data_IF_996119972014
#
_entry.id   IF_996119972014
#
_cell.length_a   1.000
_cell.length_b   1.000
_cell.length_c   1.000
_cell.angle_alpha   90.00
_cell.angle_beta   90.00
_cell.angle_gamma   90.00
#
_symmetry.space_group_name_H-M   'P 1'
#
loop_
_entity.id
_entity.type
_entity.pdbx_description
1 polymer ?
#
# COMPACT_ATOMS: atom_id res chain seq x y z
N UNK A 1 48.53 -21.22 -27.13
CA UNK A 1 49.11 -19.92 -26.96
C UNK A 1 48.24 -18.97 -28.21
N UNK A 2 46.75 -18.65 -27.55
CA UNK A 2 45.70 -17.36 -28.53
C UNK A 2 44.75 -17.53 -27.81
N UNK A 3 44.83 -16.54 -26.92
CA UNK A 3 43.99 -16.04 -25.77
C UNK A 3 44.26 -14.47 -24.98
N UNK A 4 45.56 -13.83 -25.35
CA UNK A 4 45.70 -12.30 -25.00
C UNK A 4 45.48 -11.19 -25.78
N UNK A 5 45.19 -11.22 -27.06
CA UNK A 5 45.50 -10.43 -28.16
C UNK A 5 44.15 -9.73 -27.82
N UNK A 6 42.58 -9.89 -27.91
CA UNK A 6 41.54 -9.38 -27.85
C UNK A 6 41.40 -8.35 -26.01
N UNK A 7 42.44 -8.35 -24.94
CA UNK A 7 42.51 -7.71 -23.87
C UNK A 7 43.25 -6.47 -23.89
N UNK A 8 43.87 -6.26 -25.19
CA UNK A 8 44.82 -4.69 -24.83
C UNK A 8 43.91 -3.91 -26.35
N UNK A 9 42.78 -4.59 -26.87
CA UNK A 9 42.16 -3.24 -28.03
C UNK A 9 40.62 -2.31 -26.73
N UNK A 10 40.52 -2.30 -25.40
CA UNK A 10 39.71 -1.56 -25.07
C UNK A 10 40.29 -0.89 -24.23
N UNK A 11 41.62 -0.42 -24.10
CA UNK A 11 42.10 0.58 -23.03
C UNK A 11 42.97 2.37 -23.95
N UNK A 12 42.52 2.37 -25.49
CA UNK A 12 42.60 3.29 -26.15
C UNK A 12 41.36 3.93 -26.85
N UNK A 13 40.52 4.54 -26.65
CA UNK A 13 39.54 5.16 -26.50
C UNK A 13 38.88 5.99 -26.08
N UNK A 14 39.36 7.43 -26.38
CA UNK A 14 38.95 8.73 -26.41
C UNK A 14 39.18 9.25 -24.73
N UNK A 15 40.53 10.34 -24.55
CA UNK A 15 40.17 11.35 -24.12
C UNK A 15 40.22 12.55 -25.10
N UNK A 16 39.34 13.59 -24.09
CA UNK A 16 39.58 15.06 -24.89
C UNK A 16 38.81 15.93 -26.15
N UNK A 17 37.86 16.77 -25.71
CA UNK A 17 37.97 17.96 -26.33
C UNK A 17 36.50 18.86 -25.49
N UNK A 18 37.22 19.96 -24.79
CA UNK A 18 36.53 21.39 -24.77
C UNK A 18 37.50 22.22 -25.25
N UNK A 19 37.25 23.75 -25.11
CA UNK A 19 35.81 24.63 -24.79
C UNK A 19 35.36 25.47 -25.92
N UNK A 20 34.27 25.93 -26.15
CA UNK A 20 34.55 27.47 -26.51
C UNK A 20 33.13 27.91 -26.52
N UNK A 21 33.10 29.57 -26.48
CA UNK A 21 32.27 30.55 -25.48
C UNK A 21 31.70 31.45 -26.89
N UNK A 22 30.29 32.04 -26.26
CA UNK A 22 29.95 33.17 -26.90
C UNK A 22 28.40 32.91 -26.24
N UNK A 23 28.75 34.09 -25.03
CA UNK A 23 27.90 35.49 -24.64
C UNK A 23 26.11 35.92 -25.18
N UNK A 24 25.45 35.98 -24.42
CA UNK A 24 24.76 37.26 -23.54
C UNK A 24 23.92 38.37 -24.98
N UNK A 25 23.07 38.56 -24.55
CA UNK A 25 22.47 39.22 -23.09
C UNK A 25 21.11 39.02 -22.61
N UNK A 26 20.56 39.05 -21.51
CA UNK A 26 20.63 40.47 -20.58
C UNK A 26 19.08 41.32 -20.64
N UNK A 27 17.97 41.13 -20.47
CA UNK A 27 18.21 41.78 -18.53
C UNK A 27 16.71 41.39 -17.99
N UNK A 28 15.90 41.51 -16.65
CA UNK A 28 16.09 42.72 -15.68
C UNK A 28 15.35 41.47 -14.59
N UNK A 29 16.57 42.53 -13.43
CA UNK A 29 16.53 42.60 -12.04
C UNK A 29 15.68 42.58 -10.95
N UNK A 30 16.13 41.81 -10.20
CA UNK A 30 15.94 42.12 -8.58
C UNK A 30 14.63 42.15 -7.68
N UNK A 31 14.47 41.06 -6.90
CA UNK A 31 14.44 42.38 -5.24
C UNK A 31 14.90 40.53 -4.58
N UNK A 32 15.70 40.53 -3.80
CA UNK A 32 16.46 39.90 -3.08
C UNK A 32 15.24 40.27 -1.52
N UNK A 33 14.83 39.14 -0.72
CA UNK A 33 14.66 39.35 0.67
C UNK A 33 15.63 38.09 1.40
N UNK A 34 16.32 38.33 2.26
CA UNK A 34 16.95 37.11 2.86
C UNK A 34 16.23 36.55 4.23
N UNK A 35 17.30 35.65 5.06
CA UNK A 35 16.84 34.98 6.26
C UNK A 35 15.87 33.66 6.77
N UNK A 36 16.38 32.78 6.83
CA UNK A 36 16.58 32.33 8.22
C UNK A 36 16.38 30.80 8.20
N UNK A 37 17.48 30.02 8.42
CA UNK A 37 17.95 28.38 9.03
C UNK A 37 16.82 28.60 10.41
N UNK A 38 15.78 27.86 10.32
CA UNK A 38 14.81 27.16 11.52
C UNK A 38 14.56 25.71 11.21
N UNK A 39 15.32 25.00 12.08
CA UNK A 39 14.53 23.63 12.79
C UNK A 39 13.42 22.89 12.20
N UNK A 40 13.76 21.29 11.83
CA UNK A 40 12.79 20.32 12.04
C UNK A 40 11.82 20.27 13.34
N UNK A 41 10.68 20.29 13.11
CA UNK A 41 9.54 20.84 14.14
C UNK A 41 8.56 19.44 14.18
N UNK A 42 8.03 19.15 14.44
CA UNK A 42 6.92 17.51 14.52
C UNK A 42 5.36 17.71 13.92
N UNK A 43 4.97 16.96 13.44
CA UNK A 43 3.49 16.53 13.15
C UNK A 43 2.76 17.01 14.35
N UNK A 44 1.90 17.69 14.19
CA UNK A 44 0.68 18.09 15.06
C UNK A 44 0.07 17.16 15.66
N UNK A 45 0.02 17.37 17.22
CA UNK A 45 -0.86 16.89 17.80
C UNK A 45 -2.22 17.82 18.02
N UNK A 46 -3.25 16.68 17.82
CA UNK A 46 -4.64 16.99 18.10
C UNK A 46 -5.08 17.96 19.55
N UNK A 47 -5.75 19.24 19.41
CA UNK A 47 -5.44 19.26 21.01
C UNK A 47 -6.94 18.72 21.43
N UNK A 48 -7.31 17.73 22.12
CA UNK A 48 -8.36 17.51 22.86
C UNK A 48 -8.12 17.86 24.41
N UNK A 49 -8.40 19.00 24.61
CA UNK A 49 -8.38 20.01 26.03
C UNK A 49 -9.87 19.39 27.07
N UNK A 50 -9.55 18.39 27.87
CA UNK A 50 -10.62 18.20 29.02
C UNK A 50 -10.41 18.04 29.99
N UNK A 51 -10.65 19.79 30.23
CA UNK A 51 -10.49 19.68 31.98
C UNK A 51 -11.85 19.21 32.72
N UNK A 52 -11.72 18.36 33.67
CA UNK A 52 -12.31 18.19 34.39
C UNK A 52 -11.57 17.62 35.87
N UNK A 53 -12.21 18.22 36.79
CA UNK A 53 -12.30 18.17 37.98
C UNK A 53 -11.03 17.85 38.71
N UNK A 54 -10.19 18.43 39.92
CA UNK A 54 -9.80 18.37 41.16
C UNK A 54 -10.94 17.15 41.73
N UNK A 55 -10.64 16.14 42.17
CA UNK A 55 -11.26 15.44 43.38
C UNK A 55 -10.07 14.80 44.26
N UNK A 56 -10.17 14.60 45.25
CA UNK A 56 -9.29 14.04 46.86
C UNK A 56 -8.93 12.62 47.03
N UNK A 57 -7.62 12.57 46.45
CA UNK A 57 -6.81 11.58 47.84
C UNK A 57 -7.74 10.08 48.56
N UNK A 58 -7.75 9.44 47.44
CA UNK A 58 -8.40 7.88 48.20
C UNK A 58 -6.81 6.90 47.59
N UNK A 59 -6.01 6.72 48.88
CA UNK A 59 -5.00 5.83 48.87
C UNK A 59 -5.51 4.20 48.77
N UNK A 60 -6.13 3.66 47.48
CA UNK A 60 -6.14 2.08 47.34
C UNK A 60 -5.12 1.74 46.44
N UNK A 61 -4.11 0.96 46.97
CA UNK A 61 -3.33 -0.21 45.90
C UNK A 61 -4.13 -0.40 44.35
N UNK A 62 -3.49 0.38 43.73
CA UNK A 62 -3.35 -0.54 42.16
C UNK A 62 -2.02 -0.95 42.32
N UNK A 63 -2.90 -2.53 42.33
CA UNK A 63 -1.32 -3.34 41.81
C UNK A 63 -1.68 -2.82 40.11
N UNK A 64 -0.52 -2.94 40.01
CA UNK A 64 -0.08 -2.51 38.57
C UNK A 64 -0.09 -3.84 38.08
N UNK A 65 -1.56 -3.95 37.46
CA UNK A 65 -1.45 -5.31 36.83
C UNK A 65 -0.94 -4.84 35.27
N UNK A 66 0.74 -5.41 35.51
CA UNK A 66 1.37 -5.67 34.27
C UNK A 66 0.13 -6.55 32.90
N UNK A 67 -0.19 -5.83 32.23
CA UNK A 67 -1.52 -6.45 31.21
C UNK A 67 0.00 -6.64 30.51
N UNK A 68 0.35 -7.97 30.54
CA UNK A 68 0.96 -8.58 29.78
C UNK A 68 0.93 -8.37 28.23
N UNK A 69 1.40 -7.59 27.09
CA UNK A 69 0.84 -7.28 26.12
C UNK A 69 0.77 -8.93 24.82
N UNK A 70 -0.53 -9.13 24.74
CA UNK A 70 -0.51 -10.41 23.85
C UNK A 70 0.76 -10.31 22.87
N UNK A 71 1.94 -11.36 22.73
CA UNK A 71 2.99 -11.14 21.54
C UNK A 71 2.44 -11.28 20.33
N UNK A 72 1.06 -11.71 20.19
CA UNK A 72 0.80 -12.01 18.57
C UNK A 72 -0.22 -10.54 18.42
N UNK A 73 -0.45 -9.35 19.48
CA UNK A 73 -1.19 -8.05 19.09
C UNK A 73 -0.14 -7.60 17.69
N UNK A 74 1.16 -7.02 17.78
CA UNK A 74 2.25 -6.47 17.10
C UNK A 74 2.89 -7.60 16.11
N UNK A 75 2.84 -8.93 15.85
CA UNK A 75 3.17 -10.40 14.97
C UNK A 75 2.31 -10.41 14.20
N UNK A 76 2.93 -9.36 12.71
CA UNK A 76 1.79 -10.02 11.40
C UNK A 76 2.16 -11.17 10.31
N UNK A 77 1.43 -12.05 10.69
CA UNK A 77 1.47 -13.18 9.73
C UNK A 77 0.85 -12.96 8.04
N UNK A 78 1.97 -13.78 7.75
CA UNK A 78 1.32 -13.53 6.02
C UNK A 78 0.55 -14.08 5.54
N UNK A 79 -0.54 -13.39 4.35
CA UNK A 79 -1.76 -13.56 3.91
C UNK A 79 -2.00 -15.06 4.02
N UNK A 80 -2.75 -15.55 4.80
CA UNK A 80 -3.44 -16.85 4.86
C UNK A 80 -3.04 -17.93 6.20
N UNK A 81 -2.25 -16.98 7.16
CA UNK A 81 -1.74 -17.40 8.17
C UNK A 81 -2.52 -16.63 9.52
N UNK A 82 -2.39 -17.46 10.29
CA UNK A 82 -2.95 -16.16 11.54
C UNK A 82 -2.11 -16.57 13.04
N UNK A 83 -1.86 -15.57 13.84
CA UNK A 83 -0.52 -15.48 15.13
C UNK A 83 -1.57 -16.62 15.85
N UNK A 84 -0.49 -16.97 16.68
CA UNK A 84 -0.82 -18.25 17.42
C UNK A 84 -0.06 -18.28 18.41
N UNK A 85 -0.31 -18.51 20.08
CA UNK A 85 1.27 -18.49 21.01
C UNK A 85 1.73 -20.59 21.36
N UNK A 86 2.78 -20.38 21.33
CA UNK A 86 3.35 -21.66 21.10
C UNK A 86 3.36 -22.19 22.98
N UNK A 87 3.57 -23.02 23.50
CA UNK A 87 3.68 -23.82 25.17
C UNK A 87 4.62 -22.66 25.49
N UNK A 88 5.50 -22.11 25.01
CA UNK A 88 6.53 -21.44 25.29
C UNK A 88 6.15 -19.49 25.52
N UNK A 89 4.62 -19.44 25.15
CA UNK A 89 4.45 -18.05 24.74
C UNK A 89 4.72 -17.57 23.75
N UNK A 90 5.78 -18.27 22.91
CA UNK A 90 6.24 -17.51 21.70
C UNK A 90 5.25 -17.42 20.35
N UNK A 91 5.03 -16.22 19.82
CA UNK A 91 3.96 -16.09 18.64
C UNK A 91 4.37 -17.32 17.31
N UNK A 92 3.64 -17.17 16.82
CA UNK A 92 3.84 -18.32 15.35
C UNK A 92 3.19 -18.48 14.51
N UNK A 93 3.17 -18.49 13.68
CA UNK A 93 2.53 -18.21 12.36
C UNK A 93 1.75 -19.70 11.52
N UNK A 94 0.75 -20.28 11.94
CA UNK A 94 -0.08 -21.10 11.48
C UNK A 94 -1.25 -20.72 10.45
N UNK A 95 -1.72 -21.91 9.82
CA UNK A 95 -2.37 -21.93 8.70
C UNK A 95 -3.83 -21.24 9.02
N UNK A 96 -4.88 -20.22 8.87
CA UNK A 96 -6.01 -19.66 9.37
C UNK A 96 -7.01 -20.83 9.00
N UNK A 97 -7.95 -21.11 9.52
CA UNK A 97 -9.18 -22.43 9.18
C UNK A 97 -9.82 -21.12 8.14
N UNK A 98 -10.46 -22.16 7.04
CA UNK A 98 -11.40 -21.02 6.29
C UNK A 98 -12.48 -20.89 6.75
N UNK A 99 -13.22 -21.49 7.81
CA UNK A 99 -14.58 -21.06 8.76
C UNK A 99 -14.81 -20.23 9.56
N UNK A 100 -13.12 -19.64 10.12
CA UNK A 100 -12.81 -18.54 10.97
C UNK A 100 -13.11 -17.49 9.73
N UNK A 101 -12.72 -17.31 8.63
CA UNK A 101 -13.50 -16.44 7.97
C UNK A 101 -14.65 -15.74 7.73
N UNK A 102 -14.53 -14.37 7.44
CA UNK A 102 -15.91 -13.77 7.86
C UNK A 102 -16.66 -14.21 6.44
N UNK A 103 -18.15 -13.93 6.53
CA UNK A 103 -18.95 -14.66 5.38
C UNK A 103 -19.28 -13.22 4.34
N UNK A 104 -19.00 -13.40 3.17
CA UNK A 104 -18.81 -12.48 1.85
C UNK A 104 -20.51 -11.69 2.00
N UNK A 105 -20.08 -10.60 2.17
CA UNK A 105 -21.78 -9.79 2.30
C UNK A 105 -21.96 -9.48 0.45
N UNK A 106 -20.95 -9.72 -0.31
CA UNK A 106 -21.56 -10.00 -1.74
C UNK A 106 -20.95 -10.44 -2.46
N UNK A 107 -20.98 -10.48 -4.11
CA UNK A 107 -20.48 -10.93 -4.71
C UNK A 107 -18.80 -10.50 -5.45
N UNK A 108 -18.95 -9.29 -4.76
CA UNK A 108 -17.95 -8.55 -5.18
C UNK A 108 -16.44 -8.76 -4.25
N UNK A 109 -17.05 -9.32 -3.23
CA UNK A 109 -16.22 -10.22 -2.09
C UNK A 109 -15.84 -11.09 -2.77
N UNK A 110 -16.00 -11.89 -3.39
CA UNK A 110 -15.46 -13.81 -3.88
C UNK A 110 -14.21 -13.31 -4.55
N UNK A 111 -13.37 -14.43 -4.77
CA UNK A 111 -12.21 -14.24 -5.97
C UNK A 111 -12.63 -15.75 -6.66
N UNK A 112 -11.64 -15.43 -7.86
CA UNK A 112 -11.41 -16.67 -8.90
C UNK A 112 -9.70 -16.79 -8.37
N UNK A 113 -9.53 -17.86 -8.73
CA UNK A 113 -8.34 -18.62 -8.99
C UNK A 113 -8.41 -19.28 -9.82
N UNK A 114 -6.93 -19.35 -10.57
CA UNK A 114 -6.38 -19.60 -11.65
C UNK A 114 -6.69 -20.98 -12.04
N UNK A 115 -7.19 -21.89 -11.26
CA UNK A 115 -8.33 -23.24 -11.28
C UNK A 115 -9.13 -23.00 -11.47
N UNK A 116 -10.24 -21.87 -12.22
CA UNK A 116 -11.30 -21.29 -12.54
C UNK A 116 -12.24 -21.57 -11.39
N UNK A 117 -11.30 -21.80 -10.32
CA UNK A 117 -12.07 -22.07 -9.25
C UNK A 117 -13.36 -20.37 -8.16
N UNK A 118 -14.15 -20.46 -7.73
CA UNK A 118 -14.88 -19.74 -7.32
C UNK A 118 -14.52 -19.84 -5.82
N UNK A 119 -14.21 -18.67 -4.78
CA UNK A 119 -13.75 -18.86 -3.38
C UNK A 119 -14.45 -17.61 -2.96
N UNK A 120 -14.98 -18.20 -2.08
CA UNK A 120 -15.95 -17.14 -1.09
C UNK A 120 -15.07 -15.68 -0.40
N UNK A 121 -14.43 -15.71 -0.15
CA UNK A 121 -13.49 -14.45 -0.18
C UNK A 121 -12.07 -14.31 -0.35
N UNK A 122 -11.07 -13.38 -0.45
CA UNK A 122 -9.59 -13.49 -0.13
C UNK A 122 -9.17 -14.35 0.86
N UNK A 123 -9.61 -14.56 2.08
CA UNK A 123 -9.49 -15.03 3.31
C UNK A 123 -9.71 -16.73 2.97
N UNK A 124 -10.96 -17.16 2.23
CA UNK A 124 -11.14 -18.28 2.36
C UNK A 124 -10.09 -19.00 0.77
N UNK A 125 -9.79 -18.18 0.17
CA UNK A 125 -8.37 -18.23 -0.52
C UNK A 125 -7.14 -18.37 -0.42
N UNK A 126 -6.92 -17.71 0.41
CA UNK A 126 -5.28 -17.84 1.19
C UNK A 126 -5.11 -18.47 2.26
N UNK A 127 -6.22 -18.65 2.88
CA UNK A 127 -6.49 -19.92 4.14
C UNK A 127 -6.49 -21.08 3.61
N UNK A 128 -7.08 -21.09 2.41
CA UNK A 128 -6.92 -22.73 1.23
C UNK A 128 -5.32 -22.74 0.67
N UNK A 129 -5.12 -21.89 0.56
CA UNK A 129 -3.54 -21.80 -0.26
C UNK A 129 -2.62 -22.34 1.18
N UNK A 130 -2.37 -21.81 2.01
CA UNK A 130 -1.79 -22.13 3.18
C UNK A 130 -2.01 -23.71 3.72
N UNK A 131 -2.78 -24.38 3.41
CA UNK A 131 -3.60 -25.47 3.87
C UNK A 131 -2.04 -26.57 2.56
N UNK A 132 -2.00 -25.67 1.26
CA UNK A 132 -1.33 -26.46 0.57
C UNK A 132 0.11 -26.16 0.72
N UNK A 133 0.54 -25.17 1.53
CA UNK A 133 2.00 -25.18 1.42
C UNK A 133 3.24 -26.22 1.53
N UNK A 134 3.80 -25.90 0.35
CA UNK A 134 5.11 -26.77 0.28
C UNK A 134 4.58 -28.49 -0.48
N UNK A 135 3.64 -27.99 -1.20
CA UNK A 135 3.13 -28.83 -2.29
C UNK A 135 3.04 -28.19 -3.76
N UNK A 136 3.09 -28.96 -4.60
CA UNK A 136 2.96 -28.64 -6.38
C UNK A 136 1.37 -27.89 -6.41
N UNK A 137 0.82 -28.12 -5.94
CA UNK A 137 -0.64 -27.49 -6.25
C UNK A 137 -0.72 -26.57 -5.66
N UNK A 138 -0.20 -26.06 -4.23
CA UNK A 138 -0.39 -24.96 -3.69
C UNK A 138 0.74 -23.74 -4.12
N UNK A 139 1.78 -24.19 -4.72
CA UNK A 139 2.76 -23.53 -5.60
C UNK A 139 2.07 -22.87 -6.71
N UNK A 140 1.34 -23.89 -7.63
CA UNK A 140 0.62 -23.72 -9.14
C UNK A 140 -1.18 -22.84 -8.31
N UNK A 141 -1.24 -22.75 -7.19
CA UNK A 141 -2.59 -22.23 -7.01
C UNK A 141 -2.32 -20.47 -6.85
N UNK A 142 -3.15 -19.56 -7.78
CA UNK A 142 -2.83 -18.46 -7.79
C UNK A 142 -4.10 -17.53 -7.69
N UNK A 143 -4.93 -16.24 -7.11
CA UNK A 143 -5.43 -16.18 -7.24
C UNK A 143 -5.10 -14.78 -8.73
N UNK A 144 -6.82 -14.86 -9.47
CA UNK A 144 -6.45 -14.59 -10.92
C UNK A 144 -7.24 -13.30 -10.78
N UNK A 145 -8.69 -13.18 -10.21
CA UNK A 145 -9.14 -11.89 -10.25
C UNK A 145 -9.79 -11.65 -9.18
N UNK A 146 -10.59 -10.84 -8.97
CA UNK A 146 -11.42 -10.25 -7.66
C UNK A 146 -12.92 -10.50 -8.13
N UNK A 147 -14.00 -11.01 -7.91
CA UNK A 147 -15.22 -11.30 -7.79
C UNK A 147 -14.90 -12.96 -8.42
N UNK A 148 -16.71 -13.30 -8.46
CA UNK A 148 -16.76 -14.96 -9.13
C UNK A 148 -15.98 -15.04 -10.20
N UNK A 149 -15.84 -16.53 -10.71
CA UNK A 149 -14.93 -16.68 -11.57
C UNK A 149 -16.42 -16.71 -13.05
N UNK A 150 -15.85 -15.96 -14.09
CA UNK A 150 -16.82 -15.77 -15.26
C UNK A 150 -15.44 -16.07 -16.42
N UNK A 151 -16.27 -16.45 -17.22
CA UNK A 151 -15.76 -16.28 -18.99
C UNK A 151 -15.21 -15.17 -19.53
N UNK A 152 -13.46 -15.71 -19.49
CA UNK A 152 -12.38 -14.68 -20.40
C UNK A 152 -12.48 -15.05 -21.62
N UNK A 153 -12.77 -13.88 -22.55
CA UNK A 153 -12.34 -15.00 -23.90
C UNK A 153 -10.71 -14.52 -24.12
N UNK A 154 -10.50 -15.35 -25.07
CA UNK A 154 -9.20 -15.16 -25.70
C UNK A 154 -8.04 -13.97 -26.04
N UNK A 155 -7.65 -13.42 -25.25
CA UNK A 155 -6.82 -11.84 -25.57
C UNK A 155 -7.07 -11.66 -27.68
N UNK A 156 -7.26 -11.30 -28.29
CA UNK A 156 -7.05 -10.91 -29.62
C UNK A 156 -6.01 -10.83 -29.77
N UNK A 157 -5.06 -11.59 -30.72
CA UNK A 157 -4.20 -11.45 -31.72
C UNK A 157 -2.99 -10.41 -31.33
N UNK A 158 -3.59 -9.35 -31.53
CA UNK A 158 -3.07 -8.04 -31.89
C UNK A 158 -2.67 -8.04 -30.56
N UNK A 159 -3.31 -8.16 -29.28
CA UNK A 159 -2.92 -7.62 -27.94
C UNK A 159 -1.51 -8.80 -27.26
N UNK A 160 -1.40 -9.83 -28.19
CA UNK A 160 0.13 -10.89 -27.78
C UNK A 160 1.60 -10.37 -28.42
N UNK A 161 1.08 -9.28 -29.51
CA UNK A 161 2.34 -8.52 -29.51
C UNK A 161 2.83 -6.95 -28.78
N UNK A 162 1.41 -6.72 -28.25
CA UNK A 162 1.79 -5.50 -27.51
C UNK A 162 3.15 -5.64 -26.38
N UNK A 163 3.80 -4.53 -26.13
CA UNK A 163 4.60 -4.72 -25.30
C UNK A 163 4.13 -4.17 -23.61
N UNK A 164 4.23 -4.96 -22.39
CA UNK A 164 3.56 -5.19 -21.36
C UNK A 164 4.46 -4.90 -20.74
N UNK A 165 5.33 -3.92 -20.33
CA UNK A 165 6.02 -2.77 -19.84
C UNK A 165 5.88 -1.39 -19.86
N UNK A 166 5.65 -1.23 -21.71
CA UNK A 166 5.05 0.15 -22.00
C UNK A 166 3.51 0.00 -20.92
N UNK A 167 2.80 -1.11 -21.67
CA UNK A 167 1.26 -0.57 -20.72
C UNK A 167 1.51 -0.86 -19.15
N UNK A 168 2.17 -1.61 -18.65
CA UNK A 168 2.22 -0.92 -17.39
C UNK A 168 2.55 0.25 -16.99
N UNK A 169 3.52 0.88 -17.63
CA UNK A 169 3.77 2.06 -17.27
C UNK A 169 3.00 3.19 -17.54
N UNK A 170 1.84 2.85 -18.96
CA UNK A 170 1.11 3.75 -19.14
C UNK A 170 -0.22 3.92 -17.97
N UNK A 171 -0.42 2.94 -17.73
CA UNK A 171 -1.48 2.43 -16.57
C UNK A 171 -1.07 3.02 -15.41
N UNK A 172 -0.30 2.94 -14.86
CA UNK A 172 0.45 3.54 -13.97
C UNK A 172 0.48 5.08 -13.77
N UNK A 173 0.82 5.20 -14.55
CA UNK A 173 0.87 7.14 -14.68
C UNK A 173 -0.57 7.63 -14.96
N UNK A 174 -1.66 6.97 -15.58
CA UNK A 174 -2.96 7.61 -15.44
C UNK A 174 -3.35 7.44 -14.25
N UNK A 175 -3.39 6.42 -13.25
CA UNK A 175 -2.96 5.86 -11.51
C UNK A 175 -3.00 7.00 -11.19
N UNK A 176 -1.57 7.63 -11.32
CA UNK A 176 -0.79 8.60 -10.38
C UNK A 176 -1.82 9.79 -10.63
N UNK A 177 -2.56 10.01 -12.07
CA UNK A 177 -2.87 11.44 -12.78
C UNK A 177 -4.04 11.29 -12.05
N UNK A 178 -4.84 10.23 -11.70
CA UNK A 178 -6.44 10.09 -11.08
C UNK A 178 -6.12 10.23 -9.23
N UNK A 179 -5.34 9.61 -8.55
CA UNK A 179 -5.17 10.12 -7.64
C UNK A 179 -4.84 11.22 -6.87
N UNK A 180 -3.73 12.09 -7.82
CA UNK A 180 -3.71 12.87 -7.92
C UNK A 180 -4.62 14.17 -8.36
N UNK A 181 -5.79 13.99 -9.02
CA UNK A 181 -6.42 14.45 -9.38
C UNK A 181 -7.84 14.62 -7.90
N UNK A 182 -8.08 12.88 -7.48
CA UNK A 182 -8.66 12.89 -6.37
C UNK A 182 -8.16 13.58 -4.86
N UNK A 183 -6.90 13.38 -4.66
CA UNK A 183 -6.29 14.42 -3.73
C UNK A 183 -5.86 15.91 -3.89
N UNK A 184 -6.11 16.52 -4.82
CA UNK A 184 -6.01 17.78 -5.44
C UNK A 184 -6.93 18.87 -4.10
N UNK A 185 -6.00 19.46 -3.95
CA UNK A 185 -7.33 20.45 -2.85
C UNK A 185 -8.06 21.47 -3.73
N UNK A 186 -8.26 21.56 -4.95
CA UNK A 186 -9.62 21.68 -5.61
C UNK A 186 -10.71 20.59 -5.87
N UNK A 187 -10.31 19.44 -6.07
CA UNK A 187 -11.09 18.28 -5.82
C UNK A 187 -11.49 18.24 -4.29
N UNK A 188 -10.74 17.75 -3.36
CA UNK A 188 -11.23 17.97 -2.19
C UNK A 188 -12.31 19.43 -1.82
N UNK A 189 -12.27 20.51 -2.07
CA UNK A 189 -12.49 21.54 -2.00
C UNK A 189 -14.10 21.69 -2.31
N UNK A 190 -14.35 20.97 -3.56
CA UNK A 190 -15.30 21.05 -4.74
C UNK A 190 -16.05 19.59 -3.48
N UNK A 191 -15.55 18.51 -3.40
CA UNK A 191 -16.37 17.82 -2.02
C UNK A 191 -16.73 18.61 -0.93
N UNK A 192 -16.34 19.46 -0.19
CA UNK A 192 -16.40 19.85 1.08
C UNK A 192 -17.92 21.07 0.55
N UNK A 193 -17.49 21.24 -0.43
CA UNK A 193 -18.66 22.52 -1.21
C UNK A 193 -20.15 21.81 -1.66
N UNK A 194 -19.94 20.34 -2.05
CA UNK A 194 -21.11 20.24 -2.54
C UNK A 194 -21.89 18.93 -1.24
N UNK A 195 -20.91 18.75 0.07
CA UNK A 195 -21.54 18.79 1.00
C UNK A 195 -22.24 19.43 2.49
N UNK A 196 -21.57 20.81 1.64
CA UNK A 196 -21.88 22.17 2.30
C UNK A 196 -23.58 22.58 1.81
N UNK A 197 -23.48 22.04 0.35
CA UNK A 197 -24.59 22.70 -0.46
C UNK A 197 -25.82 21.32 -0.37
N UNK A 198 -25.52 20.23 0.67
CA UNK A 198 -26.28 19.17 1.13
C UNK A 198 -27.33 19.26 2.20
N UNK A 199 -26.56 20.04 2.91
CA UNK A 199 -27.38 20.01 4.34
C UNK A 199 -28.05 20.98 4.83
N UNK A 200 -29.35 20.23 4.32
CA UNK A 200 -30.22 20.73 5.12
C UNK A 200 -31.12 19.37 5.00
N UNK A 201 -30.63 18.09 4.02
CA UNK A 201 -31.07 17.00 4.90
C UNK A 201 -29.96 15.26 4.87
N UNK A 202 -29.83 14.70 5.84
CA UNK A 202 -28.76 13.37 5.58
C UNK A 202 -27.52 13.55 5.89
N UNK A 203 -27.16 13.83 7.26
CA UNK A 203 -26.11 13.65 7.83
C UNK A 203 -25.98 12.39 8.12
N UNK A 204 -26.11 11.22 7.80
CA UNK A 204 -25.80 9.97 8.06
C UNK A 204 -24.96 9.13 7.19
N UNK A 205 -23.74 8.80 7.55
CA UNK A 205 -23.14 6.87 7.41
C UNK A 205 -21.79 7.31 6.52
N UNK A 206 -21.00 7.80 6.39
CA UNK A 206 -19.67 7.79 5.63
C UNK A 206 -18.20 7.98 6.63
N UNK A 207 -18.71 7.05 7.65
CA UNK A 207 -17.09 6.88 8.81
C UNK A 207 -17.03 5.81 9.14
N UNK A 208 -16.62 4.82 8.03
CA UNK A 208 -16.05 3.47 8.15
C UNK A 208 -15.38 3.24 7.07
N UNK A 209 -14.20 3.40 6.80
CA UNK A 209 -13.55 2.85 6.10
C UNK A 209 -11.92 4.09 6.18
N UNK A 210 -11.62 3.53 7.08
CA UNK A 210 -10.09 3.37 7.40
C UNK A 210 -9.95 3.21 9.09
N UNK A 211 -10.09 1.82 9.13
CA UNK A 211 -9.02 0.81 10.01
C UNK A 211 -9.16 -0.07 10.26
#
# INVERSE_FOLDING_TARGET
MKAWIFFLLCLAGRALAAPQQEALPDETEVVEETVAEVSEVPVGANPVQVEVGEFEEGAEEAEEEVVAENPCQNHHCKHGKVCELDENNTPMCVCQDPTSCPAPIGEFEKVCSNDNKTFDSSCHFFATKCTLEGTKKGHKLHLDYIGPCKFLPPPPFSFLSINQEKLRSQWDGQISQAENSFTSKHFMKKLLLINHAGSHHVVASLTNLSK
#
